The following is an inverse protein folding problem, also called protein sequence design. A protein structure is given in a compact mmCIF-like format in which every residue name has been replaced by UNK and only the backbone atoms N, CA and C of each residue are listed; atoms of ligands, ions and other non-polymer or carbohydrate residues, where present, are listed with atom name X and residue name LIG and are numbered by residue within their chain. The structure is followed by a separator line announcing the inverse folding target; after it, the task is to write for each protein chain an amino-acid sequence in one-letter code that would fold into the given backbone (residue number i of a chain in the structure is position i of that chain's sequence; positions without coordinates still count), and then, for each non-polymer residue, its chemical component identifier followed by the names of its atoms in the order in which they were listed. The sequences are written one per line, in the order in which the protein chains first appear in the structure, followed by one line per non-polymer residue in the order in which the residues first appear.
data_IF_545837359042
#
_entry.id   IF_545837359042
#
_cell.length_a   1.000
_cell.length_b   1.000
_cell.length_c   1.000
_cell.angle_alpha   90.00
_cell.angle_beta   90.00
_cell.angle_gamma   90.00
#
_symmetry.space_group_name_H-M   'P 1'
#
loop_
_entity.id
_entity.type
_entity.pdbx_description
1 polymer ?
#
# COMPACT_ATOMS: atom_id res chain seq x y z
N UNK A 1 -22.70 14.59 27.83
CA UNK A 1 -23.52 13.86 26.97
C UNK A 1 -22.80 14.06 25.67
N UNK A 2 -22.49 13.03 24.59
CA UNK A 2 -21.98 13.23 23.44
C UNK A 2 -23.05 13.65 22.44
N UNK A 3 -23.09 14.64 21.43
CA UNK A 3 -24.37 15.19 20.25
C UNK A 3 -24.27 14.48 19.83
N UNK A 4 -24.67 14.22 18.53
CA UNK A 4 -24.93 13.55 17.21
C UNK A 4 -23.41 13.36 16.25
N UNK A 5 -22.98 14.98 16.81
CA UNK A 5 -21.78 15.68 16.20
C UNK A 5 -19.89 15.21 16.83
N UNK A 6 -20.73 14.75 17.83
CA UNK A 6 -19.33 14.32 18.77
C UNK A 6 -19.02 12.71 18.64
N UNK A 7 -20.40 11.98 18.27
CA UNK A 7 -20.24 10.67 17.85
C UNK A 7 -19.75 10.29 16.19
N UNK A 8 -20.37 11.46 15.50
CA UNK A 8 -20.02 11.21 13.86
C UNK A 8 -18.49 11.78 13.97
N UNK A 9 -17.87 12.75 14.88
CA UNK A 9 -16.23 12.84 14.60
C UNK A 9 -15.68 11.84 15.28
N UNK A 10 -15.74 10.90 16.24
CA UNK A 10 -15.33 10.04 16.86
C UNK A 10 -15.28 8.57 15.71
N UNK A 11 -16.37 8.46 14.79
CA UNK A 11 -16.12 7.72 13.32
C UNK A 11 -15.34 8.30 12.58
N UNK A 12 -15.36 9.04 12.10
CA UNK A 12 -14.33 9.92 11.66
C UNK A 12 -12.41 9.74 11.59
N UNK A 13 -12.38 10.15 12.90
CA UNK A 13 -11.14 10.12 13.65
C UNK A 13 -10.79 8.81 13.70
N UNK A 14 -11.30 7.61 13.68
CA UNK A 14 -11.72 6.53 14.00
C UNK A 14 -10.96 5.57 13.08
N UNK A 15 -11.39 5.90 11.46
CA UNK A 15 -11.37 5.23 9.85
C UNK A 15 -10.52 6.14 9.78
N UNK A 16 -9.83 7.12 9.58
CA UNK A 16 -8.81 8.11 9.29
C UNK A 16 -7.56 7.15 10.09
N UNK A 17 -7.13 7.03 11.11
CA UNK A 17 -7.00 6.07 12.43
C UNK A 17 -6.47 4.74 11.45
N UNK A 18 -7.10 3.93 11.22
CA UNK A 18 -7.33 2.98 10.58
C UNK A 18 -6.73 3.08 9.52
N UNK A 19 -7.18 3.52 8.26
CA UNK A 19 -6.39 3.96 7.15
C UNK A 19 -4.96 4.06 7.12
N UNK A 20 -4.47 4.99 8.06
CA UNK A 20 -3.45 5.83 8.47
C UNK A 20 -2.32 4.45 8.63
N UNK A 21 -3.12 3.13 9.05
CA UNK A 21 -2.38 2.43 9.98
C UNK A 21 -1.82 1.27 8.99
N UNK A 22 -3.20 1.08 8.16
CA UNK A 22 -3.10 0.08 6.89
C UNK A 22 -1.69 0.77 5.83
N UNK A 23 -1.89 2.11 5.94
CA UNK A 23 -1.02 2.93 5.02
C UNK A 23 0.24 2.39 5.44
N UNK A 24 0.56 2.42 6.29
CA UNK A 24 2.07 2.62 6.80
C UNK A 24 2.73 1.20 6.96
N UNK A 25 1.45 0.35 7.59
CA UNK A 25 2.27 -1.25 7.44
C UNK A 25 3.13 -1.51 5.76
N UNK A 26 2.67 -1.13 4.73
CA UNK A 26 2.53 -1.01 3.52
C UNK A 26 4.31 -1.01 3.60
N UNK A 27 4.99 -0.15 4.33
CA UNK A 27 6.40 0.16 3.86
C UNK A 27 7.25 -0.78 4.52
N UNK A 28 8.32 -1.26 3.77
CA UNK A 28 8.49 -3.12 3.91
C UNK A 28 10.25 -2.04 4.37
N UNK A 29 10.72 -2.05 5.71
CA UNK A 29 12.23 -1.83 6.04
C UNK A 29 13.07 -2.91 5.65
N UNK A 30 12.83 -4.09 4.73
CA UNK A 30 13.88 -5.32 4.29
C UNK A 30 14.50 -4.65 2.75
N UNK A 31 15.39 -5.15 2.70
CA UNK A 31 16.07 -4.57 1.13
C UNK A 31 15.49 -5.69 0.19
N UNK A 32 15.16 -5.03 -0.94
CA UNK A 32 14.24 -5.71 -2.10
C UNK A 32 14.88 -6.56 -2.80
N UNK A 33 13.96 -7.44 -4.08
CA UNK A 33 14.80 -8.38 -4.44
C UNK A 33 15.49 -8.09 -5.34
N UNK A 34 17.13 -8.66 -6.22
CA UNK A 34 17.73 -8.31 -6.67
C UNK A 34 16.24 -8.49 -8.56
N UNK A 35 16.23 -9.38 -8.41
CA UNK A 35 15.08 -9.84 -9.66
C UNK A 35 13.49 -9.56 -9.40
N UNK A 36 12.58 -8.83 -10.07
CA UNK A 36 11.34 -8.86 -10.14
C UNK A 36 10.23 -10.62 -9.78
N UNK A 37 9.38 -10.58 -8.70
CA UNK A 37 8.85 -11.86 -8.74
C UNK A 37 7.64 -12.11 -9.50
N UNK A 38 7.56 -11.35 -10.61
CA UNK A 38 6.81 -11.68 -11.57
C UNK A 38 7.10 -11.82 -13.12
N UNK A 39 8.26 -11.14 -13.77
CA UNK A 39 8.84 -10.81 -15.27
C UNK A 39 9.99 -11.37 -14.70
N UNK A 40 11.16 -11.93 -13.58
CA UNK A 40 12.21 -12.01 -13.51
C UNK A 40 13.32 -11.08 -14.34
N UNK A 41 12.70 -10.00 -14.59
CA UNK A 41 13.64 -8.83 -15.21
C UNK A 41 14.46 -8.11 -13.91
N UNK A 42 15.39 -7.77 -14.23
CA UNK A 42 16.45 -6.60 -13.35
C UNK A 42 15.63 -5.52 -12.77
N UNK A 43 15.99 -5.68 -11.04
CA UNK A 43 15.36 -4.39 -10.71
C UNK A 43 16.56 -3.48 -10.19
N UNK A 44 15.83 -2.36 -10.48
CA UNK A 44 16.87 -1.27 -10.34
C UNK A 44 17.27 -0.81 -8.86
N UNK A 45 18.66 -0.90 -8.72
CA UNK A 45 19.03 -0.49 -7.30
C UNK A 45 18.18 0.21 -6.56
N UNK A 46 17.65 1.45 -6.86
CA UNK A 46 16.97 2.41 -5.84
C UNK A 46 15.69 1.88 -5.46
N UNK A 47 15.49 0.68 -6.65
CA UNK A 47 13.85 -0.27 -5.92
C UNK A 47 14.21 -1.18 -4.92
N UNK A 48 15.32 -1.61 -5.15
CA UNK A 48 15.93 -2.66 -3.71
C UNK A 48 15.99 -1.75 -2.73
N UNK A 49 16.73 -0.67 -2.85
CA UNK A 49 16.89 -0.36 -0.90
C UNK A 49 15.42 0.45 -0.66
N UNK A 50 14.48 0.31 -1.43
CA UNK A 50 13.24 0.57 -1.04
C UNK A 50 12.61 -0.50 -0.91
N UNK A 51 13.05 -1.34 -0.60
CA UNK A 51 11.86 -2.56 -0.86
C UNK A 51 11.63 -3.34 -1.15
N UNK A 52 11.09 -2.72 -2.44
CA UNK A 52 10.54 -3.43 -3.36
C UNK A 52 10.75 -4.77 -3.97
N UNK A 53 9.67 -5.39 -4.46
CA UNK A 53 9.48 -6.81 -4.83
C UNK A 53 9.25 -7.50 -6.58
N UNK A 54 8.74 -6.24 -6.73
CA UNK A 54 8.28 -5.98 -8.59
C UNK A 54 8.81 -4.65 -8.86
N UNK A 55 8.81 -5.07 -10.55
CA UNK A 55 9.50 -3.66 -11.14
C UNK A 55 8.35 -2.81 -11.35
N UNK A 56 8.49 -1.83 -12.16
CA UNK A 56 7.96 -0.64 -12.31
C UNK A 56 6.73 -1.00 -13.19
N UNK A 57 7.06 -1.59 -13.74
CA UNK A 57 5.47 -2.13 -14.90
C UNK A 57 4.89 -2.88 -14.42
N UNK A 58 5.00 -4.43 -13.58
CA UNK A 58 4.23 -5.53 -13.21
C UNK A 58 3.94 -4.56 -11.82
N UNK A 59 4.34 -3.60 -10.77
CA UNK A 59 3.70 -3.10 -9.73
C UNK A 59 2.35 -2.11 -10.19
N UNK A 60 3.06 -1.08 -11.68
CA UNK A 60 1.82 -0.88 -12.08
C UNK A 60 0.38 -1.51 -12.64
N UNK A 61 0.73 -2.55 -13.38
CA UNK A 61 -0.16 -3.69 -13.71
C UNK A 61 -0.82 -4.10 -12.27
N UNK A 62 -0.60 -4.66 -11.48
CA UNK A 62 -0.91 -5.12 -9.92
C UNK A 62 -1.86 -3.84 -9.67
N UNK A 63 -1.59 -2.91 -9.25
CA UNK A 63 -2.14 -2.09 -9.07
C UNK A 63 -3.33 -1.50 -9.64
N UNK A 64 -3.51 -1.46 -11.14
CA UNK A 64 -4.47 -1.18 -12.08
C UNK A 64 -5.69 -2.65 -11.91
N UNK A 65 -4.49 -3.69 -11.49
CA UNK A 65 -5.67 -4.69 -11.23
C UNK A 65 -6.55 -4.69 -9.67
N UNK A 66 -5.89 -4.28 -8.93
CA UNK A 66 -6.41 -3.97 -7.48
C UNK A 66 -7.49 -2.94 -7.89
N UNK A 67 -7.57 -1.80 -8.54
CA UNK A 67 -8.46 -1.00 -8.56
C UNK A 67 -9.41 -1.05 -9.47
N UNK A 68 -9.05 -2.51 -10.59
CA UNK A 68 -10.39 -2.48 -11.29
C UNK A 68 -11.47 -3.80 -10.84
N UNK A 69 -10.76 -4.71 -9.64
CA UNK A 69 -11.67 -5.62 -8.64
C UNK A 69 -11.62 -5.06 -7.22
N UNK A 70 -11.63 -3.66 -6.70
CA UNK A 70 -11.64 -3.16 -5.26
C UNK A 70 -12.98 -2.84 -5.23
N UNK A 71 -14.04 -2.93 -5.73
CA UNK A 71 -15.32 -3.01 -5.82
C UNK A 71 -16.13 -4.13 -5.82
N UNK A 72 -15.54 -5.34 -5.55
CA UNK A 72 -16.06 -6.56 -5.11
C UNK A 72 -16.06 -7.27 -3.49
#
# INVERSE_FOLDING_TARGET
MADEIDLANDLIANEISRALKEIRQQSSEAVGTKFCVDCDDDMPIERQKLGFKRCVACASDAERKKLMYADE
#
